data_IF_900807924487
#
_entry.id   IF_900807924487
#
_cell.length_a   1.000
_cell.length_b   1.000
_cell.length_c   1.000
_cell.angle_alpha   90.00
_cell.angle_beta   90.00
_cell.angle_gamma   90.00
#
_symmetry.space_group_name_H-M   'P 1'
#
loop_
_entity.id
_entity.type
_entity.pdbx_description
1 polymer ?
#
# COMPACT_ATOMS: atom_id res chain seq x y z
N UNK A 1 -1.16 -7.51 10.72
CA UNK A 1 -1.99 -8.13 9.20
C UNK A 1 -3.15 -9.05 9.42
N UNK A 2 -4.52 -8.61 9.16
CA UNK A 2 -5.76 -8.47 9.54
C UNK A 2 -6.30 -10.27 9.44
N UNK A 3 -6.85 -10.73 10.31
CA UNK A 3 -6.86 -12.33 10.37
C UNK A 3 -7.47 -13.25 8.88
N UNK A 4 -8.20 -12.39 8.35
CA UNK A 4 -8.74 -12.68 6.90
C UNK A 4 -7.53 -12.77 5.73
N UNK A 5 -6.47 -11.49 5.94
CA UNK A 5 -5.18 -11.28 5.30
C UNK A 5 -4.57 -12.23 5.28
N UNK A 6 -3.97 -12.89 6.89
CA UNK A 6 -3.57 -13.97 6.76
C UNK A 6 -3.66 -15.18 6.52
N UNK A 7 -4.82 -15.69 6.37
CA UNK A 7 -5.76 -16.70 5.75
C UNK A 7 -5.68 -16.96 4.37
N UNK A 8 -5.67 -15.54 3.76
CA UNK A 8 -5.67 -15.51 2.35
C UNK A 8 -4.40 -15.84 1.53
N UNK A 9 -2.87 -15.30 2.57
CA UNK A 9 -1.88 -15.40 2.43
C UNK A 9 -1.23 -17.24 2.40
N UNK A 10 -1.86 -18.18 3.92
CA UNK A 10 -1.61 -19.31 3.99
C UNK A 10 -2.00 -20.09 2.80
N UNK A 11 -3.63 -19.55 2.64
CA UNK A 11 -4.14 -20.99 1.44
C UNK A 11 -3.45 -19.99 -0.56
N UNK A 12 -2.64 -19.36 -0.38
CA UNK A 12 -2.33 -18.84 -1.35
C UNK A 12 -0.75 -19.68 -2.02
N UNK A 13 -0.28 -20.04 -2.72
CA UNK A 13 1.08 -20.19 -3.42
C UNK A 13 1.64 -19.09 -4.33
N UNK A 14 1.21 -17.84 -4.28
CA UNK A 14 1.61 -17.04 -5.53
C UNK A 14 0.52 -15.67 -4.75
N UNK A 15 1.84 -14.58 -4.51
CA UNK A 15 0.94 -13.05 -3.84
C UNK A 15 1.43 -12.28 -4.84
N UNK A 16 0.56 -11.03 -5.27
CA UNK A 16 0.95 -10.46 -5.84
C UNK A 16 0.77 -8.67 -4.72
N UNK A 17 1.96 -7.75 -4.91
CA UNK A 17 1.65 -6.94 -3.97
C UNK A 17 1.81 -5.31 -4.94
N UNK A 18 0.84 -4.52 -4.87
CA UNK A 18 0.50 -3.30 -5.70
C UNK A 18 0.85 -2.37 -4.84
N UNK A 19 2.40 -1.47 -4.76
CA UNK A 19 2.52 -0.24 -4.31
C UNK A 19 4.33 -0.83 -3.38
N UNK A 20 5.05 -0.01 -4.22
CA UNK A 20 6.17 -0.50 -3.00
C UNK A 20 6.66 0.63 -2.53
N UNK A 21 5.69 1.17 -1.48
CA UNK A 21 6.14 2.17 -0.58
C UNK A 21 6.26 1.15 0.90
N UNK A 22 6.30 2.21 1.97
CA UNK A 22 6.59 1.05 3.29
C UNK A 22 6.02 0.16 3.30
N UNK A 23 4.16 0.00 3.78
CA UNK A 23 3.91 -1.05 3.51
C UNK A 23 3.76 -2.10 2.81
N UNK A 24 3.71 -1.92 1.51
CA UNK A 24 4.49 -3.23 0.80
C UNK A 24 5.21 -4.09 0.11
N UNK A 25 6.74 -3.09 0.86
CA UNK A 25 7.57 -3.95 0.83
C UNK A 25 7.93 -4.15 2.50
N UNK A 26 7.43 -4.06 3.20
CA UNK A 26 7.02 -4.56 4.60
C UNK A 26 6.79 -5.78 4.64
N UNK A 27 5.24 -5.98 3.76
CA UNK A 27 4.44 -7.15 3.33
C UNK A 27 5.52 -8.20 2.64
N UNK A 28 5.67 -7.65 1.73
CA UNK A 28 6.95 -8.26 0.71
C UNK A 28 7.71 -9.24 1.24
N UNK A 29 8.22 -8.48 2.42
CA UNK A 29 9.50 -9.02 3.39
C UNK A 29 9.15 -9.90 4.66
N UNK A 30 7.82 -9.98 5.00
CA UNK A 30 6.93 -10.18 6.06
C UNK A 30 6.91 -11.95 4.83
N UNK A 31 5.87 -11.57 3.88
CA UNK A 31 5.46 -12.83 3.35
C UNK A 31 6.64 -13.94 2.67
N UNK A 32 8.16 -13.31 2.16
CA UNK A 32 9.22 -14.17 2.15
C UNK A 32 10.16 -14.77 3.10
N UNK A 33 10.05 -13.92 4.08
CA UNK A 33 10.39 -14.39 5.61
C UNK A 33 9.46 -15.73 5.93
N UNK A 34 8.19 -15.78 6.17
CA UNK A 34 7.45 -16.67 7.09
C UNK A 34 6.87 -17.95 5.98
N UNK A 35 7.54 -17.68 4.90
CA UNK A 35 6.56 -19.04 3.77
C UNK A 35 7.97 -18.87 2.55
N UNK A 36 8.52 -19.34 2.71
CA UNK A 36 9.77 -18.81 1.46
C UNK A 36 9.68 -19.79 0.47
N UNK A 37 8.60 -21.00 0.27
CA UNK A 37 7.78 -21.59 -0.83
C UNK A 37 6.85 -20.65 -1.96
N UNK A 38 6.47 -19.48 -0.97
CA UNK A 38 5.29 -18.91 -1.74
C UNK A 38 6.07 -17.80 -2.81
N UNK A 39 5.51 -17.70 -4.07
CA UNK A 39 5.75 -17.08 -5.25
C UNK A 39 5.49 -15.17 -4.94
N UNK A 40 6.25 -14.39 -4.72
CA UNK A 40 5.70 -12.82 -4.45
C UNK A 40 6.29 -12.47 -5.57
N UNK A 41 5.17 -11.26 -5.97
CA UNK A 41 5.09 -10.26 -7.08
C UNK A 41 4.86 -9.12 -6.78
N UNK A 42 5.76 -7.53 -6.47
CA UNK A 42 5.89 -6.77 -6.05
C UNK A 42 6.27 -5.45 -7.52
N UNK A 43 4.74 -5.04 -7.57
CA UNK A 43 4.62 -3.97 -8.64
C UNK A 43 4.53 -2.46 -8.07
N UNK A 44 5.25 -1.62 -8.46
CA UNK A 44 5.29 -0.37 -8.13
C UNK A 44 5.18 0.66 -9.51
N UNK A 45 4.57 1.88 -9.10
CA UNK A 45 4.62 2.67 -10.57
C UNK A 45 5.81 3.53 -10.27
N UNK A 46 6.68 3.61 -9.79
CA UNK A 46 7.68 4.40 -9.48
C UNK A 46 9.08 4.03 -10.27
N UNK A 47 10.13 4.69 -10.11
CA UNK A 47 11.51 4.47 -10.78
C UNK A 47 12.13 3.47 -9.54
N UNK A 48 11.49 3.63 -8.46
CA UNK A 48 11.84 2.74 -7.40
C UNK A 48 11.46 2.50 -6.35
N UNK A 49 11.76 1.48 -5.37
CA UNK A 49 10.70 1.25 -3.87
C UNK A 49 11.54 2.43 -3.00
N UNK A 50 10.05 2.92 -1.68
CA UNK A 50 10.34 3.45 -1.00
C UNK A 50 11.00 4.93 -1.48
N UNK A 51 10.39 5.73 -2.40
CA UNK A 51 10.84 6.83 -3.06
C UNK A 51 11.06 7.62 -2.11
N UNK A 52 10.67 7.57 -0.64
CA UNK A 52 10.70 8.85 0.01
C UNK A 52 11.97 8.76 0.95
N UNK A 53 12.66 7.71 0.83
CA UNK A 53 14.02 7.30 1.46
C UNK A 53 15.09 7.69 0.65
N UNK A 54 16.69 8.25 1.32
CA UNK A 54 18.01 7.73 0.46
C UNK A 54 17.79 6.88 -0.87
N UNK A 55 18.47 7.27 -1.74
CA UNK A 55 18.94 5.98 -3.03
C UNK A 55 19.64 4.74 -2.75
N UNK A 56 20.44 4.67 -1.86
CA UNK A 56 21.16 4.32 -1.00
C UNK A 56 20.81 3.09 0.00
N UNK A 57 19.48 3.50 1.04
CA UNK A 57 18.59 2.68 1.46
C UNK A 57 17.48 2.02 0.84
N UNK A 58 17.04 2.52 -0.43
CA UNK A 58 16.12 1.92 -1.55
C UNK A 58 16.55 0.74 -2.28
N UNK A 59 17.81 0.78 -2.39
CA UNK A 59 18.65 0.22 -3.52
C UNK A 59 18.66 -1.14 -2.46
N UNK A 60 19.50 -1.01 -0.89
CA UNK A 60 19.47 -1.92 -0.32
C UNK A 60 17.88 -2.97 -0.48
N UNK A 61 16.97 -2.21 -0.31
CA UNK A 61 15.84 -3.03 -0.28
C UNK A 61 15.31 -3.71 -1.28
N UNK A 62 15.06 -3.13 -2.51
CA UNK A 62 15.25 -3.72 -3.55
C UNK A 62 16.11 -4.70 -3.74
N UNK A 63 17.88 -5.03 -3.29
CA UNK A 63 18.92 -5.80 -3.47
C UNK A 63 18.10 -7.09 -2.49
N UNK A 64 17.88 -7.08 -1.57
CA UNK A 64 17.29 -7.45 -0.20
C UNK A 64 15.96 -8.44 -0.79
N UNK A 65 15.02 -8.05 -1.56
CA UNK A 65 13.63 -8.51 -1.54
C UNK A 65 14.30 -9.09 -3.11
N UNK A 66 15.00 -8.80 -4.15
CA UNK A 66 15.68 -9.39 -5.01
C UNK A 66 16.38 -10.98 -4.66
N UNK A 67 17.27 -10.68 -3.54
CA UNK A 67 17.56 -12.11 -2.86
C UNK A 67 16.83 -12.94 -2.04
N UNK A 68 15.90 -12.53 -1.93
CA UNK A 68 14.49 -13.82 -1.70
C UNK A 68 14.05 -13.92 -2.68
N UNK A 69 13.81 -14.03 -4.23
CA UNK A 69 13.64 -13.83 -5.18
C UNK A 69 12.05 -13.26 -5.23
N UNK A 70 12.19 -12.46 -4.81
CA UNK A 70 10.73 -11.53 -5.00
C UNK A 70 10.87 -10.70 -6.51
N UNK A 71 9.86 -11.18 -7.05
CA UNK A 71 9.76 -10.39 -8.60
C UNK A 71 9.45 -9.03 -8.56
N UNK A 72 10.44 -7.99 -8.65
CA UNK A 72 9.98 -6.92 -8.45
C UNK A 72 9.88 -5.81 -9.62
N UNK A 73 8.82 -5.58 -10.36
CA UNK A 73 8.17 -4.63 -11.20
C UNK A 73 8.12 -3.15 -10.79
N UNK A 74 9.28 -2.38 -11.60
CA UNK A 74 9.18 -0.79 -11.14
C UNK A 74 8.76 -0.49 -12.72
N UNK A 75 8.00 0.86 -12.41
CA UNK A 75 7.50 1.58 -13.67
C UNK A 75 6.30 1.46 -14.43
N UNK A 76 5.86 0.24 -13.54
CA UNK A 76 4.47 -0.61 -14.02
C UNK A 76 3.43 -0.21 -12.61
N UNK A 77 1.98 -0.29 -13.29
CA UNK A 77 1.13 -0.24 -12.41
C UNK A 77 -0.14 -1.34 -13.17
N UNK A 78 -0.77 -1.64 -12.18
CA UNK A 78 -2.15 -2.19 -12.23
C UNK A 78 -3.56 -1.66 -12.18
N UNK A 79 -4.52 -1.69 -13.45
CA UNK A 79 -5.31 -0.70 -12.94
C UNK A 79 -6.73 -1.59 -12.21
N UNK A 80 -6.90 -0.45 -10.90
CA UNK A 80 -7.23 -1.04 -9.65
C UNK A 80 -9.02 -1.46 -9.86
N UNK A 81 -9.88 -0.84 -11.39
CA UNK A 81 -10.83 -1.08 -11.45
C UNK A 81 -10.95 -2.38 -11.90
N UNK A 82 -10.40 -2.82 -12.49
CA UNK A 82 -10.48 -4.52 -13.17
C UNK A 82 -9.87 -5.25 -12.29
N UNK A 83 -9.58 -5.46 -10.38
CA UNK A 83 -9.15 -6.11 -9.67
C UNK A 83 -10.32 -6.72 -9.14
N UNK A 84 -10.17 -8.14 -9.23
CA UNK A 84 -11.51 -9.13 -8.66
C UNK A 84 -10.60 -10.19 -7.90
N UNK A 85 -11.47 -10.74 -7.04
CA UNK A 85 -11.16 -11.81 -5.71
C UNK A 85 -10.78 -13.04 -6.53
N UNK A 86 -11.51 -12.95 -7.92
CA UNK A 86 -12.03 -14.18 -8.39
C UNK A 86 -10.70 -14.12 -9.55
N UNK A 87 -10.68 -13.17 -10.26
CA UNK A 87 -8.96 -13.18 -11.48
C UNK A 87 -8.13 -13.14 -10.89
N UNK A 88 -7.56 -14.57 -11.17
CA UNK A 88 -5.87 -14.84 -10.90
C UNK A 88 -4.68 -13.73 -12.08
N UNK A 89 -5.33 -12.83 -12.74
CA UNK A 89 -4.38 -12.72 -14.01
C UNK A 89 -4.71 -10.96 -14.05
N UNK A 90 -3.50 -10.32 -13.46
CA UNK A 90 -3.45 -9.02 -13.66
C UNK A 90 -2.52 -8.74 -15.09
N UNK A 91 -3.16 -6.79 -15.76
CA UNK A 91 -2.33 -6.82 -16.93
C UNK A 91 -1.60 -5.22 -16.07
N UNK A 92 -0.55 -5.52 -16.15
CA UNK A 92 0.71 -4.13 -16.01
C UNK A 92 -0.16 -3.30 -16.99
N UNK A 93 0.57 -1.53 -16.82
CA UNK A 93 0.54 -0.87 -17.72
C UNK A 93 1.55 -0.89 -18.47
N UNK A 94 2.26 -2.01 -18.76
CA UNK A 94 3.44 -2.56 -19.73
C UNK A 94 2.86 -3.19 -20.78
N UNK A 95 1.70 -4.00 -20.32
CA UNK A 95 1.03 -5.36 -21.00
C UNK A 95 1.47 -6.38 -21.02
N UNK A 96 2.63 -6.43 -19.68
CA UNK A 96 3.02 -7.76 -19.19
C UNK A 96 1.21 -8.29 -18.07
N UNK A 97 1.76 -9.66 -18.15
CA UNK A 97 0.53 -10.67 -17.48
C UNK A 97 1.59 -11.32 -16.27
N UNK A 98 0.62 -10.74 -15.06
CA UNK A 98 1.01 -11.43 -13.86
C UNK A 98 0.03 -12.25 -12.88
N UNK A 99 0.36 -13.65 -12.88
CA UNK A 99 -0.91 -14.67 -12.41
C UNK A 99 -0.40 -14.74 -10.94
N UNK A 100 -1.30 -14.47 -9.69
CA UNK A 100 -1.14 -14.82 -8.16
C UNK A 100 -2.77 -14.93 -7.89
N UNK A 101 -2.17 -15.94 -6.77
CA UNK A 101 -3.94 -16.86 -6.22
C UNK A 101 -4.32 -15.37 -5.34
N UNK A 102 -3.49 -14.84 -4.94
CA UNK A 102 -3.89 -13.33 -4.10
C UNK A 102 -3.62 -11.90 -4.41
N UNK A 103 -3.81 -10.68 -4.17
CA UNK A 103 -3.19 -9.36 -4.26
C UNK A 103 -3.56 -8.85 -3.02
N UNK A 104 -2.51 -8.37 -2.97
CA UNK A 104 -2.58 -6.96 -1.77
C UNK A 104 -2.53 -5.38 -2.68
N UNK A 105 -3.71 -4.83 -2.47
CA UNK A 105 -3.34 -3.20 -2.50
C UNK A 105 -2.57 -2.59 -1.42
N UNK A 106 -1.23 -2.17 -1.98
CA UNK A 106 -0.63 -1.33 -0.80
C UNK A 106 -0.09 0.16 -0.89
N UNK A 107 -0.96 0.66 -1.63
CA UNK A 107 -1.09 2.29 -2.46
C UNK A 107 -1.46 2.79 -1.22
N UNK A 108 -1.39 4.35 -1.64
CA UNK A 108 -2.46 5.16 -0.09
C UNK A 108 -3.30 5.39 -0.09
N UNK A 109 -3.64 4.80 1.10
CA UNK A 109 -5.14 4.97 1.61
C UNK A 109 -6.07 6.11 1.56
N UNK A 110 -7.35 6.99 0.63
CA UNK A 110 -7.39 8.03 1.55
C UNK A 110 -7.70 7.92 2.68
N UNK A 111 -7.92 9.59 2.93
CA UNK A 111 -7.82 10.10 3.71
C UNK A 111 -9.46 9.54 4.71
N UNK A 112 -9.87 8.66 5.71
CA UNK A 112 -10.76 8.17 6.59
C UNK A 112 -11.71 9.76 7.39
N UNK A 113 -11.91 10.65 6.24
CA UNK A 113 -12.44 11.89 6.79
C UNK A 113 -13.41 12.24 5.81
N UNK A 114 -13.96 11.83 4.87
CA UNK A 114 -15.12 11.66 3.97
C UNK A 114 -16.69 12.26 5.16
N UNK A 115 -16.73 11.38 6.12
CA UNK A 115 -17.66 11.27 7.18
C UNK A 115 -18.49 12.64 7.81
N UNK A 116 -16.72 13.50 7.86
CA UNK A 116 -16.59 14.74 8.78
C UNK A 116 -17.57 15.93 7.54
N UNK A 117 -17.61 15.73 6.51
CA UNK A 117 -18.27 16.44 5.57
C UNK A 117 -20.16 17.00 5.78
N UNK A 118 -20.41 16.23 6.76
CA UNK A 118 -21.72 15.92 7.02
C UNK A 118 -21.74 16.59 8.50
N UNK A 119 -21.11 16.87 9.06
CA UNK A 119 -20.41 17.21 10.58
C UNK A 119 -20.65 18.69 10.99
N UNK A 120 -20.40 19.04 11.92
CA UNK A 120 -20.23 20.55 12.99
C UNK A 120 -18.25 20.50 12.11
N UNK A 121 -17.52 19.81 11.72
CA UNK A 121 -16.29 19.80 11.33
C UNK A 121 -16.10 20.51 10.17
N UNK A 122 -17.25 20.31 9.34
CA UNK A 122 -17.01 20.19 7.48
C UNK A 122 -16.49 21.73 7.45
N UNK A 123 -16.42 22.81 8.50
CA UNK A 123 -15.21 24.13 7.63
C UNK A 123 -13.93 23.99 8.07
N UNK A 124 -13.68 22.96 9.43
CA UNK A 124 -12.12 22.63 10.00
C UNK A 124 -11.62 21.41 8.96
N UNK A 125 -11.70 21.72 7.95
CA UNK A 125 -11.09 20.09 6.64
C UNK A 125 -10.64 21.26 5.73
N UNK A 126 -8.92 20.94 5.86
CA UNK A 126 -8.13 22.04 4.15
C UNK A 126 -8.70 21.07 3.30
N UNK A 127 -7.96 21.03 1.67
CA UNK A 127 -8.40 21.28 0.77
C UNK A 127 -8.21 19.80 0.66
N UNK A 128 -7.50 18.89 0.94
CA UNK A 128 -7.00 17.62 1.09
C UNK A 128 -8.25 16.83 1.80
N UNK A 129 -9.10 17.22 2.15
CA UNK A 129 -9.68 16.42 3.51
C UNK A 129 -8.98 16.19 5.05
N UNK A 130 -7.95 16.61 5.33
CA UNK A 130 -7.63 16.91 6.38
C UNK A 130 -8.07 17.69 7.54
N UNK A 131 -8.26 17.07 8.83
CA UNK A 131 -8.85 18.39 9.94
C UNK A 131 -7.51 18.62 10.86
N UNK A 132 -7.82 20.05 10.00
CA UNK A 132 -7.05 21.53 10.47
C UNK A 132 -6.72 21.34 12.10
N UNK A 133 -5.75 21.43 12.63
CA UNK A 133 -5.59 21.83 14.17
C UNK A 133 -4.44 22.64 14.44
N UNK A 134 -4.65 22.95 15.48
CA UNK A 134 -3.67 24.13 15.93
C UNK A 134 -2.76 23.39 16.46
N UNK A 135 -1.07 24.30 16.93
CA UNK A 135 -0.36 23.34 17.61
C UNK A 135 -0.24 22.13 18.40
N UNK A 136 -1.53 22.79 19.49
CA UNK A 136 -1.86 22.10 20.54
C UNK A 136 -2.65 21.08 20.42
N UNK A 137 -3.19 20.52 19.19
CA UNK A 137 -3.87 20.11 18.51
C UNK A 137 -5.48 19.81 18.59
N UNK A 138 -5.86 21.37 18.87
CA UNK A 138 -7.21 21.56 18.78
C UNK A 138 -7.70 21.76 17.26
N UNK A 139 -8.79 21.36 17.28
CA UNK A 139 -9.39 21.49 15.68
C UNK A 139 -9.77 23.05 15.76
N UNK A 140 -9.23 23.67 14.57
CA UNK A 140 -9.54 25.08 14.49
C UNK A 140 -11.21 25.14 14.25
N UNK A 141 -11.55 25.95 15.37
CA UNK A 141 -12.67 27.53 15.50
C UNK A 141 -13.20 26.01 16.58
N UNK A 142 -12.67 25.60 17.51
CA UNK A 142 -13.07 24.94 18.15
C UNK A 142 -11.99 24.57 19.49
N UNK A 143 -12.73 24.85 21.05
CA UNK A 143 -12.13 25.15 22.46
C UNK A 143 -11.88 23.53 22.91
N UNK A 144 -12.54 23.05 22.65
CA UNK A 144 -12.83 21.11 23.26
C UNK A 144 -13.09 20.04 22.01
N UNK A 145 -12.71 20.66 21.29
CA UNK A 145 -11.98 19.43 20.23
C UNK A 145 -10.52 19.31 19.43
N UNK A 146 -10.13 18.23 19.85
CA UNK A 146 -9.16 17.68 19.12
C UNK A 146 -8.91 16.69 18.21
N UNK A 147 -7.69 17.06 17.36
CA UNK A 147 -7.54 15.70 16.35
C UNK A 147 -5.92 15.40 16.27
N UNK A 148 -5.84 14.31 15.86
CA UNK A 148 -4.28 13.58 15.78
C UNK A 148 -4.41 12.91 14.45
N UNK A 149 -3.38 12.21 13.53
CA UNK A 149 -3.61 11.11 12.36
C UNK A 149 -3.13 12.06 11.44
#
# INVERSE_FOLDING_TARGET
MLAADNGKIESSESVLIIGGGPTGVELAGEIVVDYPGKRVTLIHRGPRLLEFIGDKASKKCLDWLTSKKVDVLLQQSVDLGSLSDTEKVYKTSDGETVTADCHFVCIGKPLSSSWLHDTILKESLDSKGRVMVEKDLRVKGFNNIFAIG
#
